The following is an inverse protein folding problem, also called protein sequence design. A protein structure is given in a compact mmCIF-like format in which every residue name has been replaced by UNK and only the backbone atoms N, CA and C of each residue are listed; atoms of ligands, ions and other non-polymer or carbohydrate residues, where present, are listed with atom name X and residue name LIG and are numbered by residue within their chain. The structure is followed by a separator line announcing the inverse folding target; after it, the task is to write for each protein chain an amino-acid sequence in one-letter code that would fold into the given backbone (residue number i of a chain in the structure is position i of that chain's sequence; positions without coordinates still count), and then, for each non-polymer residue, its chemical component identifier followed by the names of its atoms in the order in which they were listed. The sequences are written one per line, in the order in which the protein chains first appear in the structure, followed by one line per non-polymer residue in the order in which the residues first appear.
data_IF_902808722254
#
_entry.id   IF_902808722254
#
_cell.length_a   1.000
_cell.length_b   1.000
_cell.length_c   1.000
_cell.angle_alpha   90.00
_cell.angle_beta   90.00
_cell.angle_gamma   90.00
#
_symmetry.space_group_name_H-M   'P 1'
#
loop_
_entity.id
_entity.type
_entity.pdbx_description
1 polymer ?
#
# COMPACT_ATOMS: atom_id res chain seq x y z
N UNK A 1 44.99 7.78 3.93
CA UNK A 1 46.29 8.62 4.84
C UNK A 1 46.48 7.21 5.39
N UNK A 2 47.45 6.54 5.36
CA UNK A 2 48.15 5.57 5.77
C UNK A 2 49.03 5.72 7.27
N UNK A 3 48.40 5.06 8.42
CA UNK A 3 49.63 5.06 9.48
C UNK A 3 49.40 3.79 9.99
N UNK A 4 50.28 3.25 10.02
CA UNK A 4 50.58 1.80 10.47
C UNK A 4 50.57 2.32 12.25
N UNK A 5 50.28 1.44 12.67
CA UNK A 5 51.64 1.69 14.00
C UNK A 5 51.37 -0.27 14.75
N UNK A 6 52.75 -0.37 14.36
CA UNK A 6 52.85 -2.31 15.20
C UNK A 6 53.23 -1.84 16.51
N UNK A 7 52.60 -2.51 17.51
CA UNK A 7 53.53 -2.76 18.60
C UNK A 7 54.13 -3.93 18.79
N UNK A 8 55.35 -3.44 18.91
CA UNK A 8 56.61 -4.05 19.15
C UNK A 8 56.61 -5.12 20.72
N UNK A 9 56.27 -6.22 21.01
CA UNK A 9 56.63 -6.30 22.33
C UNK A 9 58.18 -6.56 22.83
N UNK A 10 58.56 -5.83 23.84
CA UNK A 10 59.39 -5.80 24.76
C UNK A 10 58.98 -6.65 25.76
N UNK A 11 59.37 -7.66 25.55
CA UNK A 11 59.60 -9.22 26.44
C UNK A 11 60.46 -8.46 27.83
N UNK A 12 60.49 -7.80 28.98
CA UNK A 12 60.85 -7.97 29.93
C UNK A 12 60.22 -9.13 31.21
N UNK A 13 61.32 -10.44 31.15
CA UNK A 13 60.95 -11.14 31.79
C UNK A 13 61.69 -11.06 33.07
N UNK A 14 60.44 -10.07 34.07
CA UNK A 14 60.32 -10.43 35.41
C UNK A 14 59.44 -9.55 36.04
N UNK A 15 58.42 -9.70 36.95
CA UNK A 15 58.10 -9.80 38.00
C UNK A 15 56.49 -10.18 38.02
N UNK A 16 56.92 -11.08 39.20
CA UNK A 16 55.04 -11.77 39.72
C UNK A 16 54.23 -10.93 40.26
N UNK A 17 53.41 -10.32 39.62
CA UNK A 17 52.13 -9.68 40.10
C UNK A 17 50.94 -10.05 38.46
N UNK A 18 49.88 -11.26 39.11
CA UNK A 18 48.61 -10.87 38.35
C UNK A 18 47.73 -9.94 38.21
N UNK A 19 47.39 -9.27 37.63
CA UNK A 19 46.19 -8.15 37.62
C UNK A 19 44.86 -8.67 36.72
N UNK A 20 44.05 -8.53 37.30
CA UNK A 20 42.46 -8.79 37.01
C UNK A 20 42.24 -7.94 35.80
N UNK A 21 42.18 -8.71 34.61
CA UNK A 21 41.39 -8.74 32.94
C UNK A 21 40.18 -7.49 33.06
N UNK A 22 39.98 -6.56 33.33
CA UNK A 22 38.66 -6.08 33.03
C UNK A 22 37.60 -5.89 31.67
N UNK A 23 36.83 -6.53 31.01
CA UNK A 23 36.10 -6.78 29.93
C UNK A 23 35.10 -5.59 29.72
N UNK A 24 35.17 -4.88 29.21
CA UNK A 24 33.98 -3.86 28.61
C UNK A 24 33.20 -4.26 27.64
N UNK A 25 32.69 -4.37 27.54
CA UNK A 25 31.15 -4.04 26.49
C UNK A 25 30.40 -2.67 26.73
N UNK A 26 30.52 -1.89 25.21
CA UNK A 26 30.18 -0.42 25.32
C UNK A 26 28.72 -0.96 24.31
N UNK A 27 27.49 -0.09 24.82
CA UNK A 27 26.55 0.58 24.13
C UNK A 27 25.24 0.53 25.18
N UNK A 28 24.60 1.62 25.23
CA UNK A 28 22.89 2.06 25.36
C UNK A 28 23.11 3.35 26.16
N UNK A 29 23.68 4.09 25.49
CA UNK A 29 22.94 5.84 25.85
C UNK A 29 22.94 6.70 24.50
N UNK A 30 21.21 6.35 23.90
CA UNK A 30 20.70 7.65 23.18
C UNK A 30 19.69 7.76 23.33
N UNK A 31 19.09 8.40 23.50
CA UNK A 31 17.69 9.03 23.63
C UNK A 31 17.39 9.47 24.74
N UNK A 32 17.08 10.84 25.06
CA UNK A 32 16.26 11.56 25.86
C UNK A 32 16.13 13.54 25.65
N UNK A 33 15.99 14.14 25.00
CA UNK A 33 16.16 15.16 25.09
C UNK A 33 15.19 15.65 23.85
N UNK A 34 13.62 16.33 24.60
CA UNK A 34 13.16 17.46 23.93
C UNK A 34 12.19 17.88 25.12
N UNK A 35 12.09 19.05 25.29
CA UNK A 35 11.27 19.75 26.16
C UNK A 35 9.64 19.53 26.77
N UNK A 36 9.19 20.13 27.63
CA UNK A 36 7.72 20.65 27.13
C UNK A 36 7.78 21.40 29.01
N UNK A 37 7.62 22.91 28.70
CA UNK A 37 6.82 23.58 29.45
C UNK A 37 5.42 23.44 30.79
N UNK A 38 5.60 23.30 31.88
CA UNK A 38 4.56 24.20 32.48
C UNK A 38 4.67 24.05 34.05
N UNK A 39 4.64 25.51 34.96
CA UNK A 39 4.34 25.39 36.48
C UNK A 39 3.14 24.58 36.79
N UNK A 40 3.71 24.09 38.00
CA UNK A 40 2.79 24.41 39.16
C UNK A 40 3.40 23.82 40.41
N UNK A 41 3.63 25.01 41.69
CA UNK A 41 2.98 24.77 43.09
C UNK A 41 4.64 24.37 43.88
N UNK A 42 5.08 25.22 45.08
CA UNK A 42 5.99 25.36 45.78
C UNK A 42 5.07 24.25 46.86
N UNK A 43 6.01 23.44 47.20
CA UNK A 43 6.36 22.42 48.72
C UNK A 43 7.47 22.36 49.01
N UNK A 44 8.20 22.66 49.39
CA UNK A 44 9.79 22.22 50.09
C UNK A 44 9.08 21.53 51.26
N UNK A 45 10.04 19.59 50.93
CA UNK A 45 10.17 19.50 52.10
C UNK A 45 11.45 18.33 51.83
N UNK A 46 12.64 19.14 52.56
CA UNK A 46 14.08 17.94 52.87
C UNK A 46 15.31 17.73 51.93
N UNK A 47 16.11 17.70 51.76
CA UNK A 47 17.56 18.04 51.32
C UNK A 47 17.60 15.93 52.09
N UNK A 48 17.03 14.56 51.02
CA UNK A 48 17.38 14.05 51.20
C UNK A 48 17.75 13.10 50.36
N UNK A 49 18.35 11.99 50.30
CA UNK A 49 18.88 10.94 49.38
C UNK A 49 19.39 10.95 48.26
N UNK A 50 20.17 11.79 47.61
CA UNK A 50 21.23 11.72 46.16
C UNK A 50 22.77 11.78 46.79
N UNK A 51 22.74 10.56 48.52
CA UNK A 51 24.11 9.98 48.60
C UNK A 51 24.33 8.54 48.60
N UNK A 52 23.10 8.09 48.71
CA UNK A 52 22.99 6.17 48.61
C UNK A 52 22.79 5.32 47.55
N UNK A 53 23.19 6.03 46.09
CA UNK A 53 23.29 4.98 44.95
C UNK A 53 24.86 5.04 44.58
N UNK A 54 25.75 5.59 45.02
CA UNK A 54 26.96 5.05 44.99
C UNK A 54 27.78 4.00 46.10
N UNK A 55 27.27 4.15 47.68
CA UNK A 55 27.24 3.32 48.57
C UNK A 55 26.34 1.55 48.50
N UNK A 56 25.21 1.43 47.54
CA UNK A 56 24.89 0.45 47.46
C UNK A 56 25.60 -1.15 46.29
N UNK A 57 26.53 -0.36 45.73
CA UNK A 57 27.33 -1.43 45.17
C UNK A 57 28.43 -1.70 46.63
N UNK A 58 28.10 -2.24 47.64
CA UNK A 58 29.32 -2.68 48.52
C UNK A 58 29.70 -4.19 47.27
N UNK A 59 30.98 -3.87 47.38
CA UNK A 59 31.86 -5.23 46.60
C UNK A 59 31.50 -6.19 47.58
N UNK A 60 30.89 -7.09 47.15
CA UNK A 60 31.10 -8.45 48.26
C UNK A 60 31.90 -9.26 47.19
N UNK A 61 33.25 -8.66 47.93
CA UNK A 61 33.73 -10.15 47.58
C UNK A 61 34.36 -10.80 48.33
N UNK A 62 33.72 -12.35 47.50
CA UNK A 62 34.09 -13.61 48.33
C UNK A 62 35.66 -14.02 47.68
N UNK A 63 36.21 -13.89 48.88
CA UNK A 63 37.34 -14.26 48.88
C UNK A 63 37.75 -16.09 49.21
N UNK A 64 37.32 -16.62 48.03
CA UNK A 64 37.33 -18.34 47.96
C UNK A 64 38.74 -18.43 48.28
N UNK A 65 38.99 -19.21 49.06
CA UNK A 65 40.92 -19.99 48.83
C UNK A 65 40.51 -21.08 48.20
N UNK A 66 41.49 -21.31 47.25
CA UNK A 66 41.65 -22.75 46.09
C UNK A 66 42.41 -24.02 46.62
N UNK A 67 42.60 -23.66 48.24
CA UNK A 67 43.33 -24.84 49.11
C UNK A 67 42.86 -26.19 48.52
N UNK A 68 41.61 -26.31 49.26
CA UNK A 68 40.89 -27.90 49.13
C UNK A 68 40.35 -28.16 47.85
N UNK A 69 39.99 -29.29 47.68
CA UNK A 69 39.88 -29.92 46.45
C UNK A 69 38.26 -29.56 46.27
N UNK A 70 37.93 -29.62 46.93
CA UNK A 70 36.00 -29.44 47.59
C UNK A 70 35.71 -28.12 46.89
N UNK A 71 36.34 -26.60 47.33
CA UNK A 71 36.14 -25.18 46.92
C UNK A 71 36.22 -25.50 45.43
N UNK A 72 37.92 -25.80 44.93
CA UNK A 72 37.69 -25.85 43.15
C UNK A 72 36.43 -26.62 42.64
N UNK A 73 36.04 -27.85 43.25
CA UNK A 73 34.74 -28.66 42.29
C UNK A 73 33.79 -27.06 42.49
N UNK A 74 32.97 -26.65 44.08
CA UNK A 74 32.18 -25.83 44.07
C UNK A 74 32.18 -24.66 43.40
N UNK A 75 33.35 -24.10 42.90
CA UNK A 75 34.32 -22.85 42.19
C UNK A 75 33.57 -23.35 40.68
N UNK A 76 33.87 -24.30 39.99
CA UNK A 76 33.91 -24.87 38.69
C UNK A 76 32.60 -25.30 38.67
N UNK A 77 31.39 -25.84 39.48
CA UNK A 77 30.18 -26.10 39.28
C UNK A 77 29.31 -25.13 38.89
N UNK A 78 29.61 -23.95 40.09
CA UNK A 78 28.79 -22.54 40.30
C UNK A 78 29.19 -22.09 39.03
N UNK A 79 30.44 -21.97 38.69
CA UNK A 79 31.08 -20.91 36.93
C UNK A 79 30.69 -21.44 35.94
N UNK A 80 30.25 -23.42 36.00
CA UNK A 80 30.56 -24.43 34.80
C UNK A 80 28.65 -24.57 34.69
N UNK A 81 27.96 -24.59 35.72
CA UNK A 81 26.86 -25.12 35.25
C UNK A 81 25.65 -23.62 34.60
N UNK A 82 26.11 -22.57 34.98
CA UNK A 82 25.24 -21.80 34.41
C UNK A 82 25.76 -21.77 32.26
N UNK A 83 27.13 -21.78 32.44
CA UNK A 83 27.58 -22.03 31.07
C UNK A 83 26.91 -23.10 30.07
N UNK A 84 26.46 -24.14 31.01
CA UNK A 84 26.26 -25.49 30.55
C UNK A 84 24.78 -25.11 29.80
N UNK A 85 23.66 -24.61 30.93
CA UNK A 85 22.51 -24.24 30.60
C UNK A 85 22.12 -23.54 29.81
N UNK A 86 22.81 -22.34 29.82
CA UNK A 86 23.22 -21.06 28.65
C UNK A 86 23.52 -21.77 27.26
N UNK A 87 24.25 -22.79 27.09
CA UNK A 87 24.56 -24.02 26.01
C UNK A 87 23.17 -23.67 25.64
N UNK A 88 22.65 -24.93 26.78
CA UNK A 88 21.37 -25.76 26.32
C UNK A 88 20.10 -24.78 25.65
N UNK A 89 20.58 -23.82 26.66
CA UNK A 89 18.79 -22.92 25.93
C UNK A 89 19.37 -22.62 24.49
N UNK A 90 20.58 -22.49 24.39
CA UNK A 90 20.99 -21.54 22.63
C UNK A 90 21.03 -22.80 21.82
N UNK A 91 21.04 -24.10 22.06
CA UNK A 91 21.33 -25.16 20.87
C UNK A 91 19.46 -25.44 21.12
N UNK A 92 18.85 -25.20 21.68
CA UNK A 92 17.14 -25.38 21.77
C UNK A 92 16.90 -24.19 21.30
N UNK A 93 17.46 -23.43 21.13
CA UNK A 93 16.71 -22.31 20.27
C UNK A 93 16.64 -22.09 19.09
N UNK A 94 18.24 -22.80 19.04
CA UNK A 94 18.76 -22.60 17.25
C UNK A 94 17.51 -24.11 16.77
N UNK A 95 17.62 -25.51 17.06
CA UNK A 95 17.15 -26.40 17.05
C UNK A 95 15.36 -25.98 16.52
N UNK A 96 14.97 -24.86 17.86
CA UNK A 96 13.46 -24.76 17.04
C UNK A 96 13.51 -23.45 16.01
N UNK A 97 14.32 -22.76 16.16
CA UNK A 97 14.08 -21.80 14.52
C UNK A 97 14.89 -22.61 13.30
N UNK A 98 15.62 -23.68 13.67
CA UNK A 98 15.61 -25.06 12.02
C UNK A 98 14.20 -25.66 11.61
N UNK A 99 13.70 -26.03 12.97
CA UNK A 99 12.41 -26.83 12.88
C UNK A 99 10.90 -26.01 11.97
N UNK A 100 11.02 -24.53 12.75
CA UNK A 100 10.05 -23.26 12.11
C UNK A 100 10.40 -22.87 10.82
N UNK A 101 11.78 -23.13 10.22
CA UNK A 101 11.95 -22.87 8.99
C UNK A 101 11.78 -23.33 8.11
N UNK A 102 11.25 -24.79 8.43
CA UNK A 102 10.76 -25.97 7.58
C UNK A 102 9.17 -25.50 6.96
N UNK A 103 8.66 -24.69 7.79
CA UNK A 103 7.11 -24.23 7.62
C UNK A 103 5.91 -25.77 7.41
N UNK A 104 6.56 -26.60 7.81
CA UNK A 104 5.28 -27.92 8.20
C UNK A 104 5.16 -27.64 9.35
N UNK A 105 3.49 -28.94 9.62
CA UNK A 105 2.63 -28.56 10.30
C UNK A 105 3.15 -29.74 11.85
N UNK A 106 3.90 -31.02 11.21
CA UNK A 106 4.75 -31.94 11.89
C UNK A 106 6.29 -31.00 12.79
N UNK A 107 6.91 -30.44 12.02
CA UNK A 107 7.89 -29.49 12.62
C UNK A 107 7.72 -28.34 13.41
N UNK A 108 6.68 -27.79 13.09
CA UNK A 108 6.38 -26.58 13.47
C UNK A 108 5.24 -26.93 14.89
N UNK A 109 5.15 -28.13 14.99
CA UNK A 109 4.56 -28.68 16.50
C UNK A 109 5.37 -28.60 17.22
N UNK A 110 6.47 -29.28 16.67
CA UNK A 110 8.10 -29.50 17.81
C UNK A 110 8.31 -28.25 18.10
N UNK A 111 8.30 -27.05 16.97
CA UNK A 111 8.74 -26.07 17.44
C UNK A 111 8.23 -25.18 18.51
N UNK A 112 7.14 -24.87 18.23
CA UNK A 112 6.38 -24.59 19.58
C UNK A 112 6.52 -24.98 20.63
N UNK A 113 6.66 -26.70 20.93
CA UNK A 113 7.19 -26.87 22.44
C UNK A 113 8.34 -26.65 22.83
N UNK A 114 9.30 -26.37 21.74
CA UNK A 114 10.78 -25.49 22.01
C UNK A 114 10.45 -24.51 22.19
N UNK A 115 9.78 -23.78 21.84
CA UNK A 115 9.62 -22.58 22.32
C UNK A 115 8.40 -21.87 22.14
N UNK A 116 7.71 -21.68 23.21
CA UNK A 116 6.24 -21.73 23.21
C UNK A 116 5.80 -20.15 23.60
N UNK A 117 7.22 -19.36 23.62
CA UNK A 117 7.14 -17.67 23.43
C UNK A 117 7.01 -17.04 21.98
N UNK A 118 7.50 -17.47 21.36
CA UNK A 118 7.86 -17.48 19.96
C UNK A 118 6.51 -17.20 18.89
N UNK A 119 5.88 -15.79 18.78
CA UNK A 119 4.46 -15.60 18.27
C UNK A 119 4.42 -16.13 16.43
N UNK A 120 5.70 -16.10 15.79
CA UNK A 120 6.34 -16.47 14.35
C UNK A 120 5.79 -18.15 14.14
N UNK A 121 6.19 -18.52 15.07
CA UNK A 121 5.95 -20.34 15.38
C UNK A 121 4.28 -20.67 15.12
N UNK A 122 3.81 -19.75 15.87
CA UNK A 122 2.33 -20.07 16.37
C UNK A 122 1.29 -19.76 15.00
N UNK A 123 1.48 -18.38 14.69
CA UNK A 123 1.32 -17.84 13.59
C UNK A 123 1.33 -18.94 12.16
N UNK A 124 2.61 -19.08 12.05
CA UNK A 124 2.95 -20.61 10.95
C UNK A 124 2.24 -21.93 10.83
N UNK A 125 2.21 -22.08 12.41
CA UNK A 125 1.39 -23.45 12.64
C UNK A 125 0.08 -23.06 12.36
N UNK A 126 -0.52 -22.07 13.10
CA UNK A 126 -1.81 -21.58 12.85
C UNK A 126 -2.09 -21.76 11.03
N UNK A 127 -1.20 -20.96 10.17
CA UNK A 127 -1.63 -20.94 8.92
C UNK A 127 -1.56 -22.82 8.58
N UNK A 128 -0.46 -23.17 8.54
CA UNK A 128 -0.64 -24.42 8.01
C UNK A 128 -1.85 -25.38 8.56
N UNK A 129 -2.01 -25.34 9.97
CA UNK A 129 -3.20 -26.17 10.26
C UNK A 129 -4.46 -25.55 9.73
N UNK A 130 -4.50 -24.40 9.74
CA UNK A 130 -5.75 -23.94 9.05
C UNK A 130 -6.17 -24.60 7.89
N UNK A 131 -5.24 -24.04 6.90
CA UNK A 131 -4.99 -24.75 5.05
C UNK A 131 -5.21 -25.74 4.80
N UNK A 132 -4.50 -26.93 5.51
CA UNK A 132 -4.02 -28.14 5.30
C UNK A 132 -5.05 -28.90 5.90
N UNK A 133 -5.49 -29.05 7.06
CA UNK A 133 -6.56 -29.33 7.89
C UNK A 133 -7.91 -28.67 7.14
N UNK A 134 -8.10 -27.84 6.42
CA UNK A 134 -9.54 -27.62 5.31
C UNK A 134 -9.89 -28.71 4.67
N UNK A 135 -8.86 -29.75 4.36
CA UNK A 135 -9.72 -30.45 3.43
C UNK A 135 -10.82 -31.68 3.95
N UNK A 136 -10.34 -32.09 5.71
CA UNK A 136 -11.30 -32.71 6.23
C UNK A 136 -12.00 -31.69 6.93
N UNK A 137 -13.77 -32.03 7.12
CA UNK A 137 -14.58 -30.98 7.79
C UNK A 137 -14.53 -30.80 9.49
N UNK A 138 -14.32 -29.65 9.57
CA UNK A 138 -14.64 -29.63 10.95
C UNK A 138 -13.03 -29.31 12.01
N UNK A 139 -11.87 -29.61 11.46
CA UNK A 139 -10.92 -29.72 12.30
C UNK A 139 -10.08 -28.49 12.16
N UNK A 140 -10.25 -27.41 11.36
CA UNK A 140 -8.75 -25.96 11.31
C UNK A 140 -9.84 -25.28 12.77
N UNK A 141 -10.66 -25.25 13.82
CA UNK A 141 -10.28 -24.81 15.14
C UNK A 141 -9.04 -24.63 15.27
N UNK A 142 -7.98 -25.71 15.40
CA UNK A 142 -6.89 -25.92 15.82
C UNK A 142 -5.82 -24.52 15.14
N UNK A 143 -6.03 -24.07 13.75
CA UNK A 143 -5.58 -23.22 13.21
C UNK A 143 -5.96 -21.84 13.65
N UNK A 144 -7.33 -21.82 14.07
CA UNK A 144 -7.43 -20.29 14.33
C UNK A 144 -6.97 -20.34 16.16
N UNK A 145 -6.82 -21.43 16.82
CA UNK A 145 -6.22 -21.18 18.27
C UNK A 145 -4.65 -20.67 18.32
N UNK A 146 -4.26 -21.39 17.14
CA UNK A 146 -2.86 -20.78 17.18
C UNK A 146 -2.52 -19.43 16.87
N UNK A 147 -3.08 -18.65 15.99
CA UNK A 147 -3.36 -18.12 15.26
C UNK A 147 -3.92 -16.78 16.22
N UNK A 148 -4.78 -16.95 17.27
CA UNK A 148 -4.90 -16.20 18.27
C UNK A 148 -3.55 -16.47 19.19
N UNK A 149 -3.03 -17.57 19.60
CA UNK A 149 -1.80 -17.44 20.25
C UNK A 149 -0.89 -16.37 19.75
N UNK A 150 -0.94 -16.34 18.48
CA UNK A 150 0.41 -15.55 17.62
C UNK A 150 0.00 -13.98 18.17
N UNK A 151 -1.32 -13.49 17.90
CA UNK A 151 -1.57 -12.40 18.35
C UNK A 151 -1.40 -12.22 19.56
N UNK A 152 -1.90 -13.03 20.74
CA UNK A 152 -1.37 -12.58 22.27
C UNK A 152 -0.26 -12.17 22.60
N UNK A 153 0.58 -13.17 22.00
CA UNK A 153 2.53 -13.27 21.77
C UNK A 153 3.31 -12.20 20.94
N UNK A 154 2.32 -11.26 19.91
CA UNK A 154 2.61 -10.09 19.73
C UNK A 154 1.01 -9.44 19.22
N UNK A 155 0.84 -8.54 20.06
CA UNK A 155 -0.83 -7.99 19.80
C UNK A 155 0.24 -6.55 18.92
N UNK A 156 1.27 -6.52 18.41
CA UNK A 156 1.78 -5.38 17.20
C UNK A 156 2.10 -5.98 15.94
N UNK A 157 1.58 -6.87 15.41
CA UNK A 157 1.78 -7.69 14.03
C UNK A 157 0.79 -7.32 13.15
N UNK A 158 -0.01 -6.57 12.64
CA UNK A 158 -1.06 -6.48 11.73
C UNK A 158 -1.72 -7.24 10.44
N UNK A 159 -0.14 -8.41 10.50
CA UNK A 159 -0.06 -9.58 9.94
C UNK A 159 -1.26 -10.58 10.66
N UNK A 160 -0.72 -11.22 12.15
CA UNK A 160 -0.86 -12.10 12.32
C UNK A 160 -2.54 -11.95 12.88
N UNK A 161 -2.96 -10.49 12.99
CA UNK A 161 -4.55 -10.02 12.93
C UNK A 161 -5.07 -10.41 11.77
N UNK A 162 -4.31 -10.18 10.51
CA UNK A 162 -5.22 -10.27 9.69
C UNK A 162 -4.97 -12.12 8.65
N UNK A 163 -4.11 -12.66 8.84
CA UNK A 163 -4.88 -14.00 9.00
C UNK A 163 -5.66 -14.51 10.04
N UNK A 164 -5.93 -14.07 11.30
CA UNK A 164 -6.60 -14.72 11.84
C UNK A 164 -8.17 -14.44 11.50
N UNK A 165 -8.09 -13.02 11.16
CA UNK A 165 -9.57 -12.20 10.44
C UNK A 165 -9.69 -12.49 9.69
N UNK A 166 -9.12 -13.21 8.53
CA UNK A 166 -9.21 -14.20 7.16
C UNK A 166 -9.61 -15.97 7.91
N UNK A 167 -9.49 -16.95 8.96
CA UNK A 167 -9.56 -17.55 9.52
C UNK A 167 -10.90 -17.86 9.98
N UNK A 168 -11.10 -16.80 10.58
CA UNK A 168 -12.28 -16.56 11.23
C UNK A 168 -13.45 -15.86 10.64
N UNK A 169 -13.31 -15.11 9.22
CA UNK A 169 -14.14 -15.31 8.20
C UNK A 169 -14.74 -16.36 7.50
N UNK A 170 -13.48 -17.20 7.19
CA UNK A 170 -14.07 -18.44 6.49
C UNK A 170 -14.91 -19.39 7.55
N UNK A 171 -14.91 -19.20 8.37
CA UNK A 171 -15.71 -20.05 9.62
C UNK A 171 -16.28 -19.13 10.69
N UNK A 172 -17.39 -18.21 9.36
CA UNK A 172 -18.38 -17.29 10.17
C UNK A 172 -18.37 -16.84 10.82
N UNK A 173 -17.55 -16.73 12.20
CA UNK A 173 -17.14 -15.87 13.22
C UNK A 173 -16.73 -14.76 13.04
N UNK A 174 -17.94 -14.41 12.21
CA UNK A 174 -18.01 -12.35 12.46
C UNK A 174 -17.51 -11.59 13.40
N UNK A 175 -18.04 -11.90 14.37
CA UNK A 175 -17.35 -11.46 15.49
C UNK A 175 -16.19 -11.40 16.20
N UNK A 176 -14.90 -12.53 16.26
CA UNK A 176 -13.62 -12.71 16.06
C UNK A 176 -13.08 -11.81 14.70
N UNK A 177 -13.62 -11.99 13.33
CA UNK A 177 -13.61 -11.22 12.08
C UNK A 177 -12.89 -9.67 12.16
N UNK A 178 -14.46 -9.51 12.81
CA UNK A 178 -14.42 -7.96 13.39
C UNK A 178 -13.32 -7.27 13.82
N UNK A 179 -13.35 -7.80 15.13
CA UNK A 179 -11.85 -7.35 15.91
C UNK A 179 -10.77 -7.36 15.15
N UNK A 180 -10.65 -8.82 14.61
CA UNK A 180 -9.09 -8.75 13.85
C UNK A 180 -8.87 -7.98 12.84
N UNK A 181 -9.98 -7.70 12.05
CA UNK A 181 -9.63 -6.43 10.75
C UNK A 181 -9.33 -5.48 11.34
N UNK A 182 -10.49 -4.22 12.46
CA UNK A 182 -10.45 -3.58 13.55
C UNK A 182 -8.39 -3.24 13.93
N UNK A 183 -8.01 -4.11 14.34
CA UNK A 183 -6.90 -4.48 14.65
C UNK A 183 -5.62 -4.24 13.72
N UNK A 184 -6.14 -4.58 12.86
CA UNK A 184 -5.33 -4.85 11.01
C UNK A 184 -5.74 -3.16 10.32
N UNK A 185 -6.65 -2.00 11.14
CA UNK A 185 -6.60 -1.03 10.38
C UNK A 185 -5.39 0.06 11.69
N UNK A 186 -6.07 -0.69 12.82
CA UNK A 186 -5.66 0.52 14.02
C UNK A 186 -3.79 -0.05 14.01
N UNK A 187 -3.27 -0.89 13.75
CA UNK A 187 -1.71 -1.58 13.63
C UNK A 187 -1.22 -0.94 12.19
N UNK A 188 -2.26 -0.62 10.65
CA UNK A 188 -1.54 -0.29 9.53
C UNK A 188 -2.23 0.86 8.93
N UNK A 189 -2.67 2.04 9.74
CA UNK A 189 -3.31 3.14 9.21
C UNK A 189 -2.82 3.89 7.54
N UNK A 190 -1.79 3.26 7.03
CA UNK A 190 -0.75 3.91 6.22
C UNK A 190 -0.76 2.76 5.39
N UNK A 191 -1.18 1.46 5.25
CA UNK A 191 -0.96 0.51 4.61
C UNK A 191 -2.01 0.47 3.44
N UNK A 192 -2.39 0.23 2.34
CA UNK A 192 -3.17 0.42 0.88
C UNK A 192 -3.88 -1.07 1.49
N UNK A 193 -2.97 -2.40 1.54
CA UNK A 193 -3.45 -3.38 1.67
C UNK A 193 -4.02 -3.68 2.94
N UNK A 194 -4.28 -2.95 3.80
CA UNK A 194 -4.86 -3.24 4.74
C UNK A 194 -6.02 -3.01 4.96
N UNK A 195 -6.16 -1.72 4.21
CA UNK A 195 -7.59 -1.65 3.59
C UNK A 195 -8.03 -2.37 3.04
N UNK A 196 -7.45 -2.37 1.76
CA UNK A 196 -8.13 -3.76 0.97
C UNK A 196 -8.90 -4.53 1.38
N UNK A 197 -7.91 -5.38 2.43
CA UNK A 197 -8.18 -6.65 2.95
C UNK A 197 -9.58 -6.22 3.83
N UNK A 198 -9.38 -5.07 4.52
CA UNK A 198 -10.72 -5.01 5.72
C UNK A 198 -11.67 -4.08 4.97
N UNK A 199 -11.78 -3.56 3.87
CA UNK A 199 -13.23 -3.54 2.94
C UNK A 199 -13.74 -4.55 2.21
N UNK A 200 -12.69 -5.27 1.65
CA UNK A 200 -13.25 -6.44 1.14
C UNK A 200 -14.36 -7.29 2.04
N UNK A 201 -14.23 -7.41 3.01
CA UNK A 201 -14.12 -8.25 4.21
C UNK A 201 -15.94 -7.59 4.84
N UNK A 202 -15.78 -6.02 5.12
CA UNK A 202 -17.04 -5.70 5.56
C UNK A 202 -18.26 -5.66 4.26
N UNK A 203 -17.58 -5.39 3.40
CA UNK A 203 -18.63 -5.78 2.01
C UNK A 203 -19.74 -7.17 1.84
N UNK A 204 -18.32 -8.08 2.12
CA UNK A 204 -18.75 -9.38 1.66
C UNK A 204 -19.96 -10.05 3.34
N UNK A 205 -19.40 -9.08 4.30
CA UNK A 205 -20.46 -8.99 5.41
C UNK A 205 -21.32 -8.20 5.70
N UNK A 206 -21.94 -7.38 4.68
CA UNK A 206 -22.85 -6.73 4.32
C UNK A 206 -22.50 -5.55 5.32
N UNK A 207 -21.65 -5.38 6.65
CA UNK A 207 -21.38 -4.34 6.36
C UNK A 207 -20.87 -2.59 5.87
N UNK A 208 -21.39 -2.21 4.55
CA UNK A 208 -21.20 -1.64 3.40
C UNK A 208 -20.47 -0.34 4.35
N UNK A 209 -21.20 0.23 5.48
CA UNK A 209 -20.70 1.54 5.93
C UNK A 209 -18.94 1.32 6.20
N UNK A 210 -18.96 0.23 6.54
CA UNK A 210 -17.52 0.19 6.79
C UNK A 210 -16.70 0.07 5.26
N UNK A 211 -17.02 -0.81 4.71
CA UNK A 211 -16.97 -0.97 3.38
C UNK A 211 -16.45 0.05 2.27
N UNK A 212 -16.88 0.80 2.81
CA UNK A 212 -17.11 2.49 1.84
C UNK A 212 -16.62 3.66 2.35
N UNK A 213 -16.01 3.58 3.86
CA UNK A 213 -15.12 4.33 4.35
C UNK A 213 -13.87 3.20 4.10
N UNK A 214 -13.24 2.10 4.20
CA UNK A 214 -12.34 1.50 3.50
C UNK A 214 -11.72 1.93 2.05
N UNK A 215 -12.84 1.42 1.27
CA UNK A 215 -12.45 1.62 -0.05
C UNK A 215 -11.89 3.34 -0.29
N UNK A 216 -12.63 4.38 0.57
CA UNK A 216 -12.67 5.62 0.19
C UNK A 216 -10.89 5.97 0.66
N UNK A 217 -10.95 5.03 1.71
CA UNK A 217 -9.36 5.92 2.53
C UNK A 217 -8.29 5.01 1.83
N UNK A 218 -8.67 3.58 1.15
CA UNK A 218 -7.78 3.18 0.07
C UNK A 218 -7.33 4.09 -0.90
N UNK A 219 -8.39 4.46 -1.59
CA UNK A 219 -8.59 5.26 -2.79
C UNK A 219 -7.20 6.74 -2.65
N UNK A 220 -7.43 6.68 -1.25
CA UNK A 220 -6.93 8.30 -0.78
C UNK A 220 -5.58 7.72 -0.87
N UNK A 221 -5.14 6.83 -0.17
CA UNK A 221 -3.66 6.77 0.19
C UNK A 221 -2.85 5.61 -1.11
N UNK A 222 -3.70 5.08 -2.16
CA UNK A 222 -3.15 4.21 -3.48
C UNK A 222 -4.40 4.35 -4.40
N UNK A 223 -4.28 5.32 -5.50
CA UNK A 223 -5.20 5.50 -6.48
C UNK A 223 -4.66 4.53 -7.39
N UNK A 224 -3.66 3.51 -7.70
CA UNK A 224 -3.54 2.49 -8.06
C UNK A 224 -4.84 0.93 -8.33
N UNK A 225 -5.27 1.63 -6.90
CA UNK A 225 -6.41 0.11 -6.71
C UNK A 225 -7.33 0.55 -7.66
N UNK A 226 -7.88 1.95 -8.10
CA UNK A 226 -8.93 1.97 -8.60
C UNK A 226 -9.72 1.19 -9.17
N UNK A 227 -8.94 0.52 -10.23
CA UNK A 227 -9.40 -0.24 -11.31
C UNK A 227 -10.53 -1.47 -10.56
N UNK A 228 -9.63 -2.21 -9.42
CA UNK A 228 -10.19 -3.15 -8.98
C UNK A 228 -10.88 -2.41 -7.72
N UNK A 229 -11.31 -1.74 -7.24
CA UNK A 229 -12.58 -0.73 -6.19
C UNK A 229 -13.45 -0.81 -7.09
N UNK A 230 -13.28 -0.44 -8.42
CA UNK A 230 -14.73 -0.23 -9.44
C UNK A 230 -15.22 -1.28 -9.46
N UNK A 231 -14.47 -2.48 -10.19
CA UNK A 231 -15.02 -3.67 -10.27
C UNK A 231 -15.59 -4.40 -9.01
N UNK A 232 -15.06 -4.43 -7.77
CA UNK A 232 -15.88 -4.92 -6.72
C UNK A 232 -16.71 -4.33 -6.59
N UNK A 233 -17.25 -2.66 -6.25
CA UNK A 233 -18.14 -2.29 -5.83
C UNK A 233 -19.16 -2.46 -7.33
N UNK A 234 -18.93 -2.07 -8.31
CA UNK A 234 -20.06 -2.12 -9.22
C UNK A 234 -20.77 -3.44 -9.10
N UNK A 235 -20.26 -4.39 -8.58
CA UNK A 235 -20.43 -5.50 -8.27
C UNK A 235 -21.49 -6.14 -6.88
N UNK A 236 -21.38 -5.18 -5.98
CA UNK A 236 -21.88 -5.20 -4.91
C UNK A 236 -22.51 -4.17 -4.12
N UNK A 237 -22.53 -2.74 -4.54
CA UNK A 237 -23.65 -1.66 -4.75
C UNK A 237 -24.64 -1.37 -5.51
N UNK A 238 -25.31 -1.39 -4.62
CA UNK A 238 -27.40 -1.19 -5.48
C UNK A 238 -26.80 -0.37 -6.76
N UNK A 239 -26.28 0.70 -6.79
CA UNK A 239 -25.96 1.85 -7.78
C UNK A 239 -24.88 2.19 -7.74
N UNK A 240 -24.64 3.03 -9.18
CA UNK A 240 -23.14 3.25 -9.19
C UNK A 240 -23.07 4.77 -9.01
N UNK A 241 -24.19 4.90 -8.54
CA UNK A 241 -24.74 7.01 -7.86
C UNK A 241 -23.96 6.51 -6.16
N UNK A 242 -24.49 5.52 -6.01
CA UNK A 242 -23.59 5.19 -4.15
C UNK A 242 -22.27 5.53 -4.42
N UNK A 243 -21.51 4.61 -5.63
CA UNK A 243 -20.24 4.40 -5.21
C UNK A 243 -19.79 6.08 -5.51
N UNK A 244 -20.33 6.68 -6.47
CA UNK A 244 -19.72 7.72 -7.20
C UNK A 244 -20.39 8.99 -5.68
N UNK A 245 -21.41 8.77 -4.86
CA UNK A 245 -21.77 10.02 -4.06
C UNK A 245 -20.71 9.90 -2.67
N UNK A 246 -20.46 8.37 -2.43
CA UNK A 246 -19.79 8.10 -0.98
C UNK A 246 -18.36 7.83 -1.27
N UNK A 247 -17.92 7.84 -2.35
CA UNK A 247 -16.63 7.46 -2.13
C UNK A 247 -15.57 9.03 -2.94
N UNK A 248 -16.08 8.86 -4.54
CA UNK A 248 -15.64 9.99 -5.60
C UNK A 248 -15.94 11.00 -5.80
N UNK A 249 -17.42 11.70 -4.43
CA UNK A 249 -17.69 12.83 -4.84
C UNK A 249 -16.75 14.37 -4.42
N UNK A 250 -16.31 14.80 -5.21
CA UNK A 250 -15.90 16.25 -4.45
C UNK A 250 -14.24 16.34 -5.10
N UNK A 251 -13.53 17.44 -4.69
CA UNK A 251 -12.09 16.95 -5.08
C UNK A 251 -11.62 16.59 -2.96
N UNK A 252 -10.21 15.81 -3.77
CA UNK A 252 -9.19 15.70 -4.79
C UNK A 252 -9.92 14.50 -5.32
N UNK A 253 -10.47 14.04 -5.57
CA UNK A 253 -11.20 12.30 -5.79
C UNK A 253 -12.05 12.30 -7.81
N UNK A 254 -11.70 13.98 -8.69
CA UNK A 254 -12.23 14.32 -9.55
C UNK A 254 -12.01 13.45 -10.86
N UNK A 255 -10.05 13.06 -10.69
CA UNK A 255 -9.44 12.19 -11.63
C UNK A 255 -9.84 11.01 -11.27
N UNK A 256 -10.49 10.15 -10.28
CA UNK A 256 -10.83 8.78 -10.13
C UNK A 256 -12.47 9.14 -10.34
N UNK A 257 -12.94 9.98 -10.56
CA UNK A 257 -14.47 10.09 -11.23
C UNK A 257 -14.20 10.03 -12.84
N UNK A 258 -13.67 10.32 -13.01
CA UNK A 258 -13.66 10.62 -14.36
C UNK A 258 -13.11 9.16 -14.56
N UNK A 259 -12.33 8.68 -14.63
CA UNK A 259 -11.74 7.21 -14.71
C UNK A 259 -12.83 6.52 -14.39
N UNK A 260 -13.69 6.45 -13.31
CA UNK A 260 -14.93 5.58 -12.82
C UNK A 260 -16.24 6.00 -14.19
N UNK A 261 -16.35 7.04 -14.90
CA UNK A 261 -17.10 7.33 -15.75
C UNK A 261 -16.59 6.63 -16.62
N UNK A 262 -15.33 6.49 -17.31
CA UNK A 262 -14.59 5.61 -18.48
C UNK A 262 -14.65 4.17 -18.13
N UNK A 263 -14.74 3.68 -16.71
CA UNK A 263 -15.33 2.21 -16.34
C UNK A 263 -16.61 2.17 -16.55
N UNK A 264 -17.61 3.08 -16.54
CA UNK A 264 -19.13 2.58 -16.89
C UNK A 264 -19.46 2.54 -18.45
N UNK A 265 -18.88 3.81 -18.84
CA UNK A 265 -18.66 3.97 -20.67
C UNK A 265 -18.12 2.20 -21.16
N UNK A 266 -16.94 2.32 -20.48
CA UNK A 266 -16.52 0.57 -21.57
C UNK A 266 -17.51 -0.87 -21.24
N UNK A 267 -18.57 -0.29 -20.12
CA UNK A 267 -19.60 -1.53 -19.39
C UNK A 267 -20.91 -1.50 -20.29
N UNK A 268 -21.19 -0.24 -20.79
CA UNK A 268 -22.19 0.17 -22.20
C UNK A 268 -23.28 1.21 -20.79
N UNK A 269 -22.63 1.68 -19.71
CA UNK A 269 -23.80 2.33 -18.83
C UNK A 269 -23.44 3.84 -18.72
N UNK A 270 -23.85 3.83 -20.58
CA UNK A 270 -23.67 5.83 -21.08
C UNK A 270 -23.71 6.74 -20.58
N UNK A 271 -25.02 6.50 -20.09
CA UNK A 271 -25.41 7.73 -19.78
C UNK A 271 -26.03 8.03 -18.18
N UNK A 272 -25.42 7.35 -17.40
CA UNK A 272 -24.86 7.09 -16.03
C UNK A 272 -23.46 7.85 -16.09
N UNK A 273 -22.08 6.79 -16.99
CA UNK A 273 -21.26 7.72 -17.61
C UNK A 273 -21.07 9.52 -17.92
N UNK A 274 -21.74 9.38 -18.77
CA UNK A 274 -22.06 10.77 -19.14
C UNK A 274 -22.26 12.10 -17.97
N UNK A 275 -23.43 11.49 -17.19
CA UNK A 275 -23.70 12.48 -16.04
C UNK A 275 -22.81 12.15 -14.84
N UNK A 276 -22.38 11.57 -14.65
CA UNK A 276 -20.93 12.10 -13.69
C UNK A 276 -19.75 12.79 -14.08
N UNK A 277 -19.52 12.44 -15.13
CA UNK A 277 -18.22 13.10 -15.63
C UNK A 277 -18.94 14.56 -16.11
N UNK A 278 -20.65 14.86 -16.59
CA UNK A 278 -20.56 16.66 -16.44
C UNK A 278 -20.52 16.48 -15.02
N UNK A 279 -20.67 16.22 -14.23
CA UNK A 279 -21.01 16.81 -12.82
C UNK A 279 -19.63 16.90 -12.26
N UNK A 280 -18.39 16.08 -12.45
CA UNK A 280 -17.29 16.32 -12.26
C UNK A 280 -16.52 17.27 -12.80
N UNK A 281 -16.62 17.61 -14.04
CA UNK A 281 -16.40 18.45 -14.67
C UNK A 281 -16.70 19.68 -14.37
N UNK A 282 -17.84 20.02 -14.48
CA UNK A 282 -18.31 21.31 -13.78
C UNK A 282 -17.89 21.76 -12.35
N UNK A 283 -17.86 20.57 -11.97
CA UNK A 283 -16.89 20.87 -10.16
C UNK A 283 -15.70 20.88 -9.93
N UNK A 284 -14.69 20.49 -11.48
CA UNK A 284 -13.81 20.49 -11.27
C UNK A 284 -12.97 21.49 -12.48
N UNK A 285 -13.23 22.42 -13.09
CA UNK A 285 -12.90 23.29 -14.11
C UNK A 285 -11.80 23.07 -14.42
N UNK A 286 -10.98 23.03 -13.17
CA UNK A 286 -9.37 23.63 -13.65
C UNK A 286 -8.49 22.29 -13.89
N UNK A 287 -9.37 20.59 -14.03
CA UNK A 287 -8.83 19.61 -14.54
C UNK A 287 -7.86 19.76 -15.73
N UNK A 288 -8.56 20.70 -16.44
CA UNK A 288 -8.57 20.50 -17.73
C UNK A 288 -8.88 19.81 -18.41
N UNK A 289 -8.66 20.15 -20.29
CA UNK A 289 -9.03 19.72 -21.22
C UNK A 289 -8.44 18.13 -21.63
N UNK A 290 -7.37 17.70 -21.57
CA UNK A 290 -6.51 16.97 -21.34
C UNK A 290 -7.29 15.51 -20.51
N UNK A 291 -7.66 15.90 -19.54
CA UNK A 291 -8.35 15.06 -18.52
C UNK A 291 -9.73 14.32 -18.74
N UNK A 292 -10.54 15.67 -18.94
CA UNK A 292 -11.87 15.35 -19.61
C UNK A 292 -11.82 14.62 -20.96
N UNK A 293 -11.12 15.35 -21.98
CA UNK A 293 -11.64 14.49 -23.29
C UNK A 293 -11.42 12.88 -23.23
N UNK A 294 -10.98 12.15 -22.31
CA UNK A 294 -10.81 10.80 -22.60
C UNK A 294 -12.00 9.76 -22.53
N UNK A 295 -13.26 10.41 -21.85
CA UNK A 295 -14.86 9.95 -22.28
C UNK A 295 -14.95 10.28 -23.87
N UNK A 296 -14.55 11.02 -24.07
CA UNK A 296 -14.76 11.60 -25.53
C UNK A 296 -14.47 10.46 -26.38
N UNK A 297 -13.12 9.99 -26.45
CA UNK A 297 -12.65 9.14 -27.27
C UNK A 297 -13.45 7.77 -27.08
N UNK A 298 -13.78 6.99 -25.63
CA UNK A 298 -14.28 6.31 -25.25
C UNK A 298 -15.24 6.29 -25.98
N UNK A 299 -16.38 7.52 -26.11
CA UNK A 299 -17.92 7.38 -26.77
C UNK A 299 -17.47 7.43 -28.20
N UNK A 300 -16.39 7.96 -28.62
CA UNK A 300 -16.07 7.63 -30.54
C UNK A 300 -15.45 6.01 -30.70
N UNK A 301 -15.25 5.42 -29.82
CA UNK A 301 -14.59 3.85 -29.82
C UNK A 301 -16.37 2.81 -29.82
N UNK A 302 -17.17 3.07 -28.88
CA UNK A 302 -18.20 2.46 -28.88
C UNK A 302 -19.55 3.00 -29.66
N UNK A 303 -18.67 4.16 -30.66
CA UNK A 303 -20.07 4.92 -31.86
C UNK A 303 -21.13 6.10 -31.31
N UNK A 304 -21.12 5.96 -30.26
CA UNK A 304 -21.93 6.90 -29.61
C UNK A 304 -21.71 8.73 -29.81
N UNK A 305 -21.65 8.60 -31.08
CA UNK A 305 -21.52 10.20 -31.36
C UNK A 305 -22.53 10.97 -30.81
N UNK A 306 -23.53 11.08 -30.60
CA UNK A 306 -24.61 11.92 -30.03
C UNK A 306 -24.42 11.87 -28.75
N UNK A 307 -24.08 11.21 -27.99
CA UNK A 307 -23.37 11.21 -26.55
C UNK A 307 -21.80 12.30 -26.34
N UNK A 308 -21.18 11.93 -27.73
CA UNK A 308 -19.60 12.70 -27.50
C UNK A 308 -20.42 13.89 -27.86
N UNK A 309 -21.35 14.21 -28.82
CA UNK A 309 -21.60 15.33 -29.13
C UNK A 309 -22.21 16.49 -27.97
N UNK A 310 -22.76 15.63 -26.96
CA UNK A 310 -23.35 16.29 -25.86
C UNK A 310 -22.11 17.15 -24.56
N UNK A 311 -21.23 15.93 -24.99
CA UNK A 311 -19.59 15.79 -23.97
C UNK A 311 -19.21 17.44 -24.71
N UNK A 312 -18.85 17.26 -25.95
CA UNK A 312 -18.39 18.25 -26.64
C UNK A 312 -19.18 19.78 -26.36
N UNK A 313 -20.01 19.52 -26.80
CA UNK A 313 -20.54 20.94 -26.22
C UNK A 313 -20.43 21.24 -25.04
N UNK A 314 -20.95 20.46 -23.98
CA UNK A 314 -20.38 20.61 -22.38
C UNK A 314 -19.34 21.04 -22.08
N UNK A 315 -18.09 20.59 -22.75
CA UNK A 315 -16.58 20.93 -23.00
C UNK A 315 -16.61 22.57 -22.99
N UNK A 316 -17.39 23.17 -24.54
CA UNK A 316 -17.24 24.78 -25.19
C UNK A 316 -17.80 25.60 -24.32
N UNK A 317 -19.17 25.10 -23.19
CA UNK A 317 -19.85 25.86 -22.56
C UNK A 317 -19.24 25.92 -21.16
N UNK A 318 -18.28 25.43 -20.62
CA UNK A 318 -17.12 25.49 -19.40
C UNK A 318 -15.96 26.17 -19.88
N UNK A 319 -15.65 26.30 -21.32
CA UNK A 319 -14.83 27.53 -21.24
C UNK A 319 -13.40 26.71 -21.74
N UNK A 320 -14.07 25.19 -21.43
CA UNK A 320 -12.59 24.02 -21.65
C UNK A 320 -11.98 23.72 -23.23
N UNK A 321 -12.92 24.12 -24.28
CA UNK A 321 -12.62 24.09 -25.55
C UNK A 321 -13.33 25.44 -25.86
N UNK A 322 -12.52 26.13 -26.79
CA UNK A 322 -12.70 27.60 -27.23
C UNK A 322 -13.23 27.34 -28.34
N UNK A 323 -14.60 28.04 -28.93
CA UNK A 323 -14.73 27.88 -29.76
C UNK A 323 -14.73 29.44 -30.39
N UNK A 324 -14.65 28.93 -31.97
CA UNK A 324 -14.00 30.53 -32.79
C UNK A 324 -15.52 31.43 -32.99
N UNK A 325 -14.71 33.00 -33.15
CA UNK A 325 -16.19 33.60 -33.56
C UNK A 325 -16.45 33.48 -34.72
N UNK A 326 -18.06 32.87 -35.62
CA UNK A 326 -18.17 32.57 -36.70
C UNK A 326 -18.86 30.60 -36.72
N UNK A 327 -18.12 30.26 -35.62
CA UNK A 327 -18.69 28.96 -35.97
C UNK A 327 -20.68 28.86 -35.78
N UNK A 328 -21.24 28.58 -36.93
CA UNK A 328 -22.27 28.33 -36.90
C UNK A 328 -22.99 27.47 -36.37
N UNK A 329 -23.80 27.34 -35.40
CA UNK A 329 -24.28 26.23 -34.72
C UNK A 329 -24.76 24.75 -35.46
N UNK A 330 -24.67 25.27 -36.57
CA UNK A 330 -25.29 23.87 -37.11
C UNK A 330 -23.92 22.90 -38.04
N UNK A 331 -22.87 23.79 -37.51
CA UNK A 331 -21.57 22.45 -37.90
C UNK A 331 -21.18 21.75 -37.04
N UNK A 332 -20.89 20.25 -37.62
CA UNK A 332 -20.66 19.28 -36.55
C UNK A 332 -19.14 19.38 -36.27
N UNK A 333 -18.04 19.66 -37.35
CA UNK A 333 -16.57 20.13 -37.60
C UNK A 333 -16.47 21.12 -36.61
N UNK A 334 -15.56 21.65 -35.85
CA UNK A 334 -14.77 22.34 -34.80
C UNK A 334 -13.91 22.42 -35.90
N UNK A 335 -13.72 23.78 -35.53
CA UNK A 335 -11.91 25.07 -36.00
C UNK A 335 -12.17 24.16 -37.60
N UNK A 336 -12.98 24.18 -38.27
CA UNK A 336 -13.18 23.89 -40.09
C UNK A 336 -12.28 24.64 -40.57
N UNK A 337 -12.01 26.10 -40.31
CA UNK A 337 -11.18 26.65 -40.79
C UNK A 337 -9.78 26.43 -40.38
N UNK A 338 -9.04 26.21 -39.19
CA UNK A 338 -7.78 26.05 -39.23
C UNK A 338 -7.05 27.03 -38.44
N UNK A 339 -8.22 27.77 -37.85
CA UNK A 339 -7.98 29.24 -37.12
C UNK A 339 -7.04 28.94 -35.64
N UNK A 340 -7.29 28.25 -34.88
CA UNK A 340 -6.19 27.09 -34.19
C UNK A 340 -5.90 26.20 -34.74
N UNK A 341 -4.38 26.07 -33.34
CA UNK A 341 -4.17 24.50 -33.66
C UNK A 341 -5.32 23.66 -32.96
N UNK A 342 -5.36 22.46 -33.33
CA UNK A 342 -6.28 21.44 -34.06
C UNK A 342 -5.73 20.76 -32.21
N UNK A 343 -6.83 20.77 -31.63
CA UNK A 343 -7.10 19.86 -30.24
C UNK A 343 -6.97 18.31 -30.26
N UNK A 344 -6.88 17.54 -31.51
CA UNK A 344 -6.27 16.26 -31.50
C UNK A 344 -7.23 15.46 -30.66
N UNK A 345 -8.55 15.73 -30.63
CA UNK A 345 -9.42 15.34 -30.22
C UNK A 345 -11.30 15.44 -30.32
N UNK A 346 -11.99 14.96 -30.04
CA UNK A 346 -13.35 15.40 -29.83
C UNK A 346 -13.52 15.78 -31.44
N UNK A 347 -14.41 16.86 -31.65
CA UNK A 347 -14.96 17.41 -32.81
C UNK A 347 -13.77 18.56 -33.54
N UNK A 348 -12.86 18.16 -33.04
CA UNK A 348 -11.78 19.17 -33.80
C UNK A 348 -11.26 18.05 -34.49
N UNK A 349 -9.75 19.00 -35.20
CA UNK A 349 -8.89 17.90 -36.17
C UNK A 349 -8.32 17.53 -35.47
N UNK A 350 -7.79 15.53 -36.13
CA UNK A 350 -6.63 14.35 -35.70
C UNK A 350 -5.34 15.13 -36.41
N UNK A 351 -3.92 15.32 -36.35
CA UNK A 351 -2.78 15.12 -37.16
C UNK A 351 -2.50 13.43 -37.17
N UNK A 352 -2.61 12.85 -38.30
CA UNK A 352 -2.31 11.89 -38.05
C UNK A 352 -0.88 11.30 -39.51
N UNK A 353 -0.91 10.07 -39.03
CA UNK A 353 0.23 9.91 -40.48
C UNK A 353 -0.39 9.53 -41.35
N UNK A 354 -0.15 10.40 -42.57
CA UNK A 354 -1.09 9.80 -44.02
C UNK A 354 -0.51 8.63 -44.63
N UNK A 355 -0.66 7.63 -45.03
CA UNK A 355 0.28 6.55 -46.21
C UNK A 355 0.48 7.08 -47.88
N UNK A 356 -0.32 8.73 -47.72
CA UNK A 356 -0.21 8.83 -49.32
C UNK A 356 -0.84 10.27 -48.93
N UNK A 357 -0.61 11.41 -49.38
CA UNK A 357 -0.63 12.42 -49.96
C UNK A 357 -1.41 12.48 -51.48
N UNK A 358 -2.78 12.50 -51.48
CA UNK A 358 -3.72 13.41 -52.75
C UNK A 358 -3.81 14.42 -52.00
N UNK A 359 -3.68 15.69 -52.91
CA UNK A 359 -3.88 17.01 -53.09
C UNK A 359 -5.00 16.96 -54.11
N UNK A 360 -5.94 17.49 -53.87
CA UNK A 360 -7.28 17.84 -55.12
C UNK A 360 -7.44 19.36 -54.80
N UNK A 361 -7.08 19.90 -55.81
CA UNK A 361 -7.23 21.25 -55.32
C UNK A 361 -8.80 21.11 -56.67
N UNK A 362 -9.74 21.35 -55.64
CA UNK A 362 -10.74 21.81 -55.90
C UNK A 362 -10.56 22.85 -56.78
N UNK A 363 -11.51 23.54 -58.16
CA UNK A 363 -11.57 24.19 -58.95
C UNK A 363 -11.38 25.62 -57.98
N UNK A 364 -10.74 26.78 -59.17
CA UNK A 364 -10.52 28.09 -58.88
C UNK A 364 -11.12 29.13 -58.06
N UNK A 365 -12.80 28.45 -57.53
CA UNK A 365 -13.79 29.19 -56.62
C UNK A 365 -13.84 28.65 -55.42
N UNK A 366 -12.96 27.18 -54.97
CA UNK A 366 -13.17 27.06 -53.49
C UNK A 366 -11.83 26.72 -52.53
N UNK A 367 -11.83 27.34 -51.76
CA UNK A 367 -10.57 27.51 -50.56
C UNK A 367 -10.48 26.30 -50.25
N UNK A 368 -10.98 25.14 -50.50
CA UNK A 368 -10.93 23.69 -49.26
C UNK A 368 -9.88 22.92 -50.05
N UNK A 369 -8.99 22.70 -49.30
CA UNK A 369 -8.10 21.32 -49.86
C UNK A 369 -8.49 20.15 -48.85
N UNK A 370 -9.29 19.14 -49.91
CA UNK A 370 -9.51 18.00 -49.29
C UNK A 370 -8.77 16.69 -49.82
N UNK A 371 -8.87 15.48 -48.73
CA UNK A 371 -7.84 14.64 -48.88
C UNK A 371 -8.66 13.48 -48.86
N UNK A 372 -8.54 12.28 -49.83
CA UNK A 372 -8.74 11.18 -50.19
C UNK A 372 -7.95 10.24 -49.64
N UNK A 373 -8.54 8.83 -49.00
CA UNK A 373 -7.12 7.55 -49.52
C UNK A 373 -7.67 6.95 -50.81
N UNK A 374 -6.93 7.12 -51.54
CA UNK A 374 -6.20 6.28 -53.01
C UNK A 374 -4.83 5.88 -53.19
N UNK A 375 -4.72 4.41 -53.86
CA UNK A 375 -3.52 3.44 -54.05
C UNK A 375 -2.98 3.68 -54.95
N UNK A 376 -1.58 4.62 -55.29
CA UNK A 376 -0.96 4.07 -55.64
C UNK A 376 0.65 3.75 -54.95
N UNK A 377 2.21 3.39 -55.82
CA UNK A 377 2.89 2.68 -55.31
C UNK A 377 4.18 3.47 -54.71
N UNK A 378 3.81 4.72 -54.25
CA UNK A 378 5.84 5.73 -54.21
C UNK A 378 5.06 6.12 -52.93
N UNK A 379 6.22 5.85 -51.78
CA UNK A 379 5.92 5.84 -50.42
C UNK A 379 6.68 7.36 -50.04
N UNK A 380 5.99 8.39 -49.94
CA UNK A 380 6.02 9.69 -49.32
C UNK A 380 4.98 9.82 -47.76
N UNK A 381 5.63 9.93 -46.67
CA UNK A 381 5.07 9.91 -45.25
C UNK A 381 4.92 11.69 -44.90
N UNK A 382 3.58 11.84 -45.29
CA UNK A 382 3.46 14.02 -44.75
C UNK A 382 2.07 13.53 -43.60
N UNK A 383 2.30 14.50 -42.57
CA UNK A 383 1.25 14.76 -41.58
C UNK A 383 0.02 14.95 -42.35
N UNK A 384 -1.10 14.52 -41.84
CA UNK A 384 -2.25 14.55 -42.73
C UNK A 384 -3.29 15.01 -41.57
N UNK A 385 -4.51 15.75 -41.47
CA UNK A 385 -5.28 16.38 -41.29
C UNK A 385 -7.02 15.97 -40.99
N UNK A 386 -7.72 15.29 -40.37
CA UNK A 386 -8.85 14.69 -40.98
C UNK A 386 -9.50 14.84 -39.95
N UNK A 387 -11.32 15.18 -40.41
CA UNK A 387 -12.01 14.93 -39.51
C UNK A 387 -12.56 13.90 -38.62
N UNK A 388 -12.86 13.70 -37.45
CA UNK A 388 -13.24 12.77 -36.65
C UNK A 388 -14.34 11.72 -37.19
N UNK A 389 -15.16 12.55 -37.88
CA UNK A 389 -16.45 11.62 -38.82
C UNK A 389 -16.09 11.47 -40.26
N UNK A 390 -14.74 11.40 -40.48
CA UNK A 390 -14.14 10.68 -41.77
C UNK A 390 -13.85 9.25 -41.79
N UNK A 391 -13.94 8.47 -40.71
CA UNK A 391 -13.40 7.07 -40.37
C UNK A 391 -14.30 6.03 -40.48
N UNK A 392 -15.72 6.46 -40.00
CA UNK A 392 -17.25 5.53 -40.41
C UNK A 392 -18.20 6.11 -40.71
N UNK A 393 -19.00 6.53 -41.83
CA UNK A 393 -19.71 7.37 -42.52
C UNK A 393 -19.75 6.25 -43.63
#
# INVERSE_FOLDING_TARGET
MVITDRATAIMDLTTTSLQPLTFWIPGMAHLANSQIHSQENQRSPSRYGYRGLKSLLTHFSINLSLVSAYRRLLLLTLAGLPVVVLSALIVKTAIAAQLGARATGPALRIATKLDPNNGDFHHRLGIVEFYEVASEPGNNNMGILELQRATDLDSTSSLYWADLGRACETKSDFKCADIAYEKVLALSPMRPRSYWQSANYYLRTGQQEKAISGFRRLLNLDPDYAASVFSVCFGALDSPWTFYNRILAGQPNAILALQFAGFLCARGKFDVAQTIWDRTISHAPNLGFEKANRLLDLLFEQGRYGQALGAWKRLVELGLVHSLPGESGNSLVFNGGFESQPLEAGFDWRVGEARYLAVDLASSEATGVSVHPGNPPNQLRAPSVYPVLGYNL
#
